data_IF_537774830736
#
_entry.id   IF_537774830736
#
_cell.length_a   1.000
_cell.length_b   1.000
_cell.length_c   1.000
_cell.angle_alpha   90.00
_cell.angle_beta   90.00
_cell.angle_gamma   90.00
#
_symmetry.space_group_name_H-M   'P 1'
#
loop_
_entity.id
_entity.type
_entity.pdbx_description
1 polymer ?
#
# COMPACT_ATOMS: atom_id res chain seq x y z
N UNK A 1 -9.82 4.33 -15.47
CA UNK A 1 -8.17 4.77 -15.27
C UNK A 1 -7.70 3.25 -15.36
N UNK A 2 -6.82 2.93 -15.86
CA UNK A 2 -6.30 1.68 -16.19
C UNK A 2 -5.62 1.22 -14.97
N UNK A 3 -5.69 -0.28 -14.71
CA UNK A 3 -4.85 -0.95 -13.83
C UNK A 3 -3.09 -0.69 -14.36
N UNK A 4 -2.09 -0.41 -13.60
CA UNK A 4 -0.39 -0.17 -13.91
C UNK A 4 -0.63 1.37 -14.08
N UNK A 5 -1.83 2.55 -14.41
CA UNK A 5 -1.57 3.80 -14.57
C UNK A 5 -0.58 4.53 -13.67
N UNK A 6 0.04 5.41 -13.65
CA UNK A 6 1.18 5.80 -12.57
C UNK A 6 0.93 7.52 -12.87
N UNK A 7 1.12 7.81 -11.47
CA UNK A 7 1.16 9.48 -11.56
C UNK A 7 2.35 10.04 -10.18
N UNK A 8 2.70 11.24 -10.82
CA UNK A 8 3.70 11.19 -9.96
C UNK A 8 3.13 12.39 -8.53
N UNK A 9 3.78 12.59 -7.50
CA UNK A 9 2.84 13.38 -6.31
C UNK A 9 4.38 13.64 -5.91
N UNK A 10 4.32 14.95 -5.10
CA UNK A 10 5.02 15.70 -4.74
C UNK A 10 6.37 15.01 -3.44
N UNK A 11 5.68 13.62 -3.38
CA UNK A 11 6.80 13.22 -2.49
C UNK A 11 7.26 11.95 -2.94
N UNK A 12 6.80 11.50 -4.09
CA UNK A 12 6.81 9.97 -4.78
C UNK A 12 5.97 9.90 -6.25
N UNK A 13 5.63 8.47 -5.71
CA UNK A 13 4.82 7.98 -7.01
C UNK A 13 3.63 6.78 -7.02
N UNK A 14 2.69 7.27 -7.21
CA UNK A 14 1.23 6.66 -7.17
C UNK A 14 1.38 5.35 -8.39
N UNK A 15 0.97 4.37 -7.91
CA UNK A 15 0.66 3.49 -9.51
C UNK A 15 -1.19 2.69 -9.03
N UNK A 16 -1.73 3.47 -9.78
CA UNK A 16 -3.07 2.43 -9.64
C UNK A 16 -3.03 0.98 -9.74
N UNK A 17 -3.39 0.31 -8.66
CA UNK A 17 -2.77 -1.22 -8.21
C UNK A 17 -4.41 -2.01 -8.79
N UNK A 18 -5.81 -1.34 -8.60
CA UNK A 18 -6.79 -2.37 -9.30
C UNK A 18 -7.97 -1.15 -8.42
N UNK A 19 -9.14 -2.03 -8.31
CA UNK A 19 -10.51 -1.02 -7.45
C UNK A 19 -11.27 -2.57 -6.98
N UNK A 20 -11.97 -1.82 -5.67
CA UNK A 20 -12.78 -2.62 -4.73
C UNK A 20 -13.85 -1.77 -4.97
N UNK A 21 -15.33 -2.56 -5.06
CA UNK A 21 -16.71 -1.69 -4.65
C UNK A 21 -16.23 -0.43 -5.68
N UNK A 22 -16.90 0.86 -5.46
CA UNK A 22 -16.49 2.31 -5.17
C UNK A 22 -15.30 2.77 -5.44
N UNK A 23 -14.35 2.31 -5.34
CA UNK A 23 -12.88 2.58 -4.88
C UNK A 23 -11.86 2.56 -5.73
N UNK A 24 -10.87 3.47 -6.14
CA UNK A 24 -9.50 2.77 -6.73
C UNK A 24 -8.66 2.79 -5.82
N UNK A 25 -7.82 2.08 -5.83
CA UNK A 25 -6.52 2.11 -5.13
C UNK A 25 -5.67 1.62 -5.34
N UNK A 26 -4.50 2.76 -5.17
CA UNK A 26 -3.48 2.99 -5.66
C UNK A 26 -1.92 2.52 -4.75
N UNK A 27 -0.81 2.09 -5.08
CA UNK A 27 0.16 1.86 -3.90
C UNK A 27 1.03 2.91 -4.29
N UNK A 28 1.53 3.63 -3.25
CA UNK A 28 2.17 5.11 -3.36
C UNK A 28 3.36 4.76 -2.06
N UNK A 29 4.57 5.12 -3.09
CA UNK A 29 5.97 4.72 -2.51
C UNK A 29 6.55 6.53 -2.91
N UNK A 30 6.88 6.47 -1.61
CA UNK A 30 7.13 7.74 -1.06
C UNK A 30 9.01 7.41 -0.25
N UNK A 31 10.01 7.81 -0.53
CA UNK A 31 10.30 8.83 -2.23
C UNK A 31 9.97 7.75 -3.18
N UNK A 32 10.13 7.91 -4.28
CA UNK A 32 9.94 7.70 -5.33
C UNK A 32 11.06 6.13 -6.12
N UNK A 33 11.06 5.28 -6.14
CA UNK A 33 11.99 4.13 -6.40
C UNK A 33 13.18 4.51 -7.47
N UNK A 34 14.13 4.77 -7.23
CA UNK A 34 15.53 4.83 -8.00
C UNK A 34 16.19 3.55 -8.65
N UNK A 35 16.57 3.10 -9.70
CA UNK A 35 16.77 2.21 -10.40
C UNK A 35 17.84 2.03 -9.82
N UNK A 36 18.10 0.44 -9.56
CA UNK A 36 19.26 -0.13 -9.23
C UNK A 36 19.89 0.04 -7.60
N UNK A 37 18.80 0.72 -6.79
CA UNK A 37 18.87 1.27 -5.48
C UNK A 37 18.00 0.33 -4.71
N UNK A 38 18.42 -0.30 -2.97
CA UNK A 38 17.44 -1.05 -2.61
C UNK A 38 16.25 0.67 -2.04
N UNK A 39 14.88 0.31 -2.43
CA UNK A 39 14.16 1.10 -1.87
C UNK A 39 14.49 1.11 -0.29
N UNK A 40 14.04 2.69 0.34
CA UNK A 40 14.89 2.85 1.83
C UNK A 40 12.80 4.07 2.07
N UNK A 41 12.15 3.47 1.81
CA UNK A 41 10.48 4.68 1.81
C UNK A 41 9.84 3.92 2.47
N UNK A 42 8.40 4.60 2.71
CA UNK A 42 6.85 4.48 2.89
C UNK A 42 6.06 3.87 1.96
N UNK A 43 5.63 2.73 2.25
CA UNK A 43 4.57 2.16 1.34
C UNK A 43 3.18 2.47 1.93
N UNK A 44 2.58 3.40 1.36
CA UNK A 44 1.23 3.49 1.73
C UNK A 44 0.02 3.16 0.56
N UNK A 45 -0.88 2.65 0.72
CA UNK A 45 -2.23 2.52 0.06
C UNK A 45 -3.09 4.04 -0.20
N UNK A 46 -2.89 4.56 -0.89
CA UNK A 46 -4.04 6.02 -1.61
C UNK A 46 -5.06 4.97 -2.16
N UNK A 47 -6.78 5.59 -0.99
CA UNK A 47 -7.79 5.44 -1.74
C UNK A 47 -8.69 6.28 -2.11
N UNK A 48 -9.02 6.38 -3.79
CA UNK A 48 -9.97 7.54 -4.15
C UNK A 48 -11.52 6.75 -4.77
N UNK A 49 -12.10 7.86 -4.82
CA UNK A 49 -13.49 7.39 -5.44
C UNK A 49 -13.63 7.38 -6.66
N UNK A 50 -13.94 5.86 -8.21
CA UNK A 50 -13.75 5.84 -8.85
C UNK A 50 -14.26 7.01 -10.01
N UNK A 51 -15.21 7.31 -9.33
CA UNK A 51 -16.09 8.62 -10.27
C UNK A 51 -15.39 10.01 -10.52
N UNK A 52 -14.48 9.68 -9.15
CA UNK A 52 -13.52 11.16 -9.11
C UNK A 52 -12.39 11.01 -8.67
N UNK A 53 -11.21 10.07 -9.37
CA UNK A 53 -9.97 9.20 -8.97
C UNK A 53 -8.80 11.26 -7.67
N UNK A 54 -9.66 12.29 -8.13
CA UNK A 54 -8.65 13.32 -7.40
C UNK A 54 -9.35 13.50 -6.08
N UNK A 55 -10.55 12.92 -5.76
CA UNK A 55 -11.07 13.04 -4.45
C UNK A 55 -10.11 11.36 -3.67
N UNK A 56 -9.13 12.25 -2.92
CA UNK A 56 -8.67 10.74 -2.33
C UNK A 56 -9.42 11.17 -0.76
N UNK A 57 -9.33 10.17 -0.53
CA UNK A 57 -10.68 9.28 0.76
C UNK A 57 -9.51 9.67 1.81
N UNK A 58 -8.23 9.19 1.67
CA UNK A 58 -7.25 8.79 2.72
C UNK A 58 -5.93 8.11 1.78
N UNK A 59 -5.04 7.76 3.23
CA UNK A 59 -4.19 7.35 2.58
C UNK A 59 -3.80 5.94 4.06
N UNK A 60 -3.45 4.89 3.95
CA UNK A 60 -3.34 3.97 4.94
C UNK A 60 -1.94 3.32 4.28
N UNK A 61 -1.26 3.23 5.96
CA UNK A 61 0.33 2.10 5.63
C UNK A 61 -0.38 0.96 4.91
N UNK A 62 0.72 0.83 3.92
CA UNK A 62 0.46 -0.69 2.99
C UNK A 62 0.64 -2.07 4.60
N UNK A 63 1.84 -1.96 5.23
CA UNK A 63 1.79 -2.73 6.47
C UNK A 63 1.26 -2.94 7.45
N UNK A 64 -0.50 -2.16 7.18
CA UNK A 64 -1.76 -2.59 8.19
C UNK A 64 -2.32 -3.27 7.14
N UNK A 65 -2.34 -3.24 5.93
CA UNK A 65 -3.18 -4.01 4.49
C UNK A 65 -2.50 -5.69 5.14
N UNK A 66 -1.37 -5.73 4.89
CA UNK A 66 -0.51 -6.82 5.10
C UNK A 66 -0.68 -7.55 6.45
N UNK A 67 -1.04 -7.09 7.54
CA UNK A 67 -1.23 -7.40 9.38
C UNK A 67 -2.58 -7.90 8.82
N UNK A 68 -3.47 -7.02 7.99
CA UNK A 68 -5.03 -7.63 8.63
C UNK A 68 -5.34 -8.63 7.59
N UNK A 69 -4.49 -8.52 6.26
CA UNK A 69 -4.47 -10.04 5.33
C UNK A 69 -3.83 -10.81 6.17
N UNK A 70 -2.82 -11.21 6.81
CA UNK A 70 -1.99 -12.16 7.60
C UNK A 70 -2.73 -12.80 8.62
N UNK A 71 -3.40 -11.86 9.31
CA UNK A 71 -4.79 -12.26 10.25
C UNK A 71 -6.26 -12.98 10.05
N UNK A 72 -6.04 -12.59 9.08
CA UNK A 72 -7.53 -12.88 8.02
C UNK A 72 -8.60 -12.24 8.46
N UNK A 73 -8.24 -10.71 9.18
CA UNK A 73 -9.23 -9.75 9.79
C UNK A 73 -10.02 -8.74 8.72
N UNK A 74 -10.60 -8.39 9.23
CA UNK A 74 -11.70 -7.09 8.65
C UNK A 74 -10.61 -5.86 9.02
N UNK A 75 -10.17 -4.91 7.72
CA UNK A 75 -10.04 -3.85 8.26
C UNK A 75 -11.10 -2.34 8.65
N UNK A 76 -11.08 -2.08 9.65
CA UNK A 76 -11.81 -1.60 10.61
C UNK A 76 -11.10 -0.19 11.09
N UNK A 77 -12.25 1.08 10.49
CA UNK A 77 -12.01 2.45 10.95
C UNK A 77 -12.38 2.66 12.69
N UNK A 78 -11.97 3.91 13.22
CA UNK A 78 -11.83 4.13 14.32
C UNK A 78 -13.51 4.49 15.07
N UNK A 79 -14.11 4.84 13.95
CA UNK A 79 -15.40 4.81 13.90
C UNK A 79 -16.47 3.61 14.22
N UNK A 80 -15.97 2.38 14.15
CA UNK A 80 -16.11 1.29 13.68
C UNK A 80 -17.42 0.86 12.37
N UNK A 81 -16.27 1.35 10.86
CA UNK A 81 -17.01 1.24 9.96
C UNK A 81 -15.53 0.03 9.31
N UNK A 82 -16.65 -0.78 8.69
CA UNK A 82 -15.07 -1.83 7.68
C UNK A 82 -15.21 -1.09 7.01
N UNK A 83 -13.98 -0.74 6.49
CA UNK A 83 -13.02 -0.31 5.38
C UNK A 83 -12.84 -1.65 4.38
N UNK A 84 -12.02 -2.34 4.58
CA UNK A 84 -12.07 -3.76 4.01
C UNK A 84 -12.31 -4.57 4.83
N UNK A 85 -13.07 -5.80 3.87
CA UNK A 85 -13.04 -7.11 4.63
C UNK A 85 -11.76 -8.02 4.57
N UNK A 86 -11.70 -8.81 5.53
CA UNK A 86 -10.24 -9.74 5.04
C UNK A 86 -9.79 -10.29 3.70
N UNK A 87 -11.51 -10.71 3.07
CA UNK A 87 -10.51 -11.13 1.62
C UNK A 87 -10.65 -10.10 0.61
N UNK A 88 -11.00 -8.64 1.22
CA UNK A 88 -10.47 -7.41 0.08
C UNK A 88 -8.80 -7.02 0.65
N UNK A 89 -8.60 -7.03 2.13
CA UNK A 89 -7.47 -6.82 2.50
C UNK A 89 -6.33 -8.25 1.77
N UNK A 90 -6.44 -9.36 1.70
CA UNK A 90 -5.45 -10.14 1.02
C UNK A 90 -5.83 -10.18 -0.30
N UNK A 91 -6.41 -9.72 -0.94
CA UNK A 91 -6.59 -9.18 -2.56
C UNK A 91 -6.19 -8.05 -2.77
N UNK A 92 -5.96 -7.40 -1.46
CA UNK A 92 -5.29 -5.91 -1.86
C UNK A 92 -3.45 -5.82 -2.07
N UNK A 93 -3.34 -6.91 -0.70
CA UNK A 93 -1.86 -7.33 -0.50
C UNK A 93 -1.25 -8.26 -1.67
N UNK A 94 -1.98 -8.76 -1.99
CA UNK A 94 -1.71 -9.83 -2.97
C UNK A 94 -1.31 -8.90 -4.47
N UNK A 95 -2.20 -7.61 -4.82
CA UNK A 95 -2.23 -6.74 -6.32
C UNK A 95 -1.39 -5.86 -5.98
N UNK A 96 -0.63 -5.56 -4.67
CA UNK A 96 0.35 -4.21 -4.50
C UNK A 96 1.75 -5.21 -4.43
N UNK A 97 1.81 -6.32 -4.06
CA UNK A 97 2.96 -7.50 -3.91
C UNK A 97 3.03 -7.77 -5.75
N UNK A 98 2.41 -8.24 -6.71
CA UNK A 98 2.22 -8.14 -8.18
C UNK A 98 3.16 -6.85 -8.31
N UNK A 99 2.80 -5.42 -8.24
CA UNK A 99 3.42 -4.62 -9.04
C UNK A 99 4.33 -3.95 -7.83
N UNK A 100 4.41 -4.28 -6.97
CA UNK A 100 6.10 -4.10 -6.13
C UNK A 100 7.31 -4.89 -6.68
N UNK A 101 7.06 -5.84 -7.64
CA UNK A 101 7.92 -6.86 -7.94
C UNK A 101 8.11 -6.68 -9.25
N UNK A 102 6.84 -6.92 -9.72
CA UNK A 102 7.33 -6.84 -11.29
C UNK A 102 7.74 -5.28 -11.94
N UNK A 103 7.09 -4.41 -11.23
CA UNK A 103 7.75 -3.21 -11.59
C UNK A 103 8.81 -2.47 -10.86
N UNK A 104 8.83 -2.34 -9.74
CA UNK A 104 9.55 -1.83 -8.39
C UNK A 104 10.43 -2.84 -8.09
N UNK A 105 10.86 -3.79 -8.30
CA UNK A 105 12.16 -4.92 -8.24
C UNK A 105 11.72 -5.08 -5.94
N UNK A 106 10.63 -4.19 -6.08
CA UNK A 106 10.66 -4.72 -4.29
C UNK A 106 10.05 -6.09 -3.52
N UNK A 107 11.01 -6.69 -2.66
CA UNK A 107 10.40 -7.86 -1.82
C UNK A 107 9.71 -7.85 -0.82
N UNK A 108 9.27 -8.85 -0.14
CA UNK A 108 8.99 -9.03 0.99
C UNK A 108 9.73 -8.59 2.07
N UNK A 109 11.04 -8.87 1.85
CA UNK A 109 11.60 -9.02 2.62
C UNK A 109 12.16 -7.28 3.41
N UNK A 110 11.64 -6.43 2.57
CA UNK A 110 11.09 -5.14 2.81
C UNK A 110 10.76 -4.34 4.40
N UNK A 111 9.91 -5.44 4.62
CA UNK A 111 9.19 -5.09 5.70
C UNK A 111 9.90 -5.98 7.34
N UNK A 112 10.77 -6.93 6.68
CA UNK A 112 11.45 -7.36 8.10
C UNK A 112 12.29 -6.58 8.68
N UNK A 113 13.13 -5.56 8.08
CA UNK A 113 14.17 -4.37 8.58
C UNK A 113 13.96 -3.51 9.51
N UNK A 114 12.10 -2.78 8.88
CA UNK A 114 11.81 -2.02 9.70
C UNK A 114 11.59 -2.33 10.89
N UNK A 115 10.78 -3.39 11.21
CA UNK A 115 10.90 -3.86 12.85
C UNK A 115 12.27 -4.01 13.75
N UNK A 116 13.62 -4.63 12.87
CA UNK A 116 14.64 -4.66 13.56
C UNK A 116 15.16 -3.53 14.18
N UNK A 117 14.95 -2.41 13.38
CA UNK A 117 15.49 -1.24 13.59
C UNK A 117 14.52 -0.16 14.99
N UNK A 118 13.74 -0.70 15.52
CA UNK A 118 12.78 -0.45 16.81
C UNK A 118 13.20 -1.19 18.18
N UNK A 119 13.55 -2.08 17.76
CA UNK A 119 14.69 -3.57 18.78
C UNK A 119 16.26 -2.89 19.51
N UNK A 120 16.88 -2.15 19.05
CA UNK A 120 18.05 -2.12 19.87
C UNK A 120 18.15 -0.64 20.15
N UNK A 121 17.25 -0.48 21.52
CA UNK A 121 17.56 0.35 22.46
C UNK A 121 17.41 -0.21 23.63
N UNK A 122 18.23 -0.20 24.54
CA UNK A 122 18.90 -0.69 25.88
C UNK A 122 19.14 -1.88 25.79
N UNK A 123 20.08 -2.43 26.83
CA UNK A 123 20.81 -3.36 27.15
C UNK A 123 22.41 -3.38 27.47
#
# INVERSE_FOLDING_TARGET
MDVGYEYLTDRGVATVVGTIRDYLFSVHLSPAPKKSQAFNGELSLIIARKISPTDLLGSILFSDIVYHAAENKDFVLDDNQTLFTAAECSFIDQKIWGVLQKKYQIAPDYFLKQKTTEGDYHG
#
